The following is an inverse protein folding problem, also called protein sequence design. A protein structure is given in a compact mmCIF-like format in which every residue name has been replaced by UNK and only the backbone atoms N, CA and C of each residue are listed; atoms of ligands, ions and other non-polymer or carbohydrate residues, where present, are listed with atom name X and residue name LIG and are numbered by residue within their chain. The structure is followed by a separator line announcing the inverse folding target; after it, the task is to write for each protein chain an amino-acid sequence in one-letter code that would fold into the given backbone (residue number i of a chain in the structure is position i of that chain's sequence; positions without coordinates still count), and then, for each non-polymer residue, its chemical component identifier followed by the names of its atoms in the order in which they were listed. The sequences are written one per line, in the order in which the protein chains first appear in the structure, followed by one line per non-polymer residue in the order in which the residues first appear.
data_IF_727303678332
#
_entry.id   IF_727303678332
#
_cell.length_a   1.000
_cell.length_b   1.000
_cell.length_c   1.000
_cell.angle_alpha   90.00
_cell.angle_beta   90.00
_cell.angle_gamma   90.00
#
_symmetry.space_group_name_H-M   'P 1'
#
loop_
_entity.id
_entity.type
_entity.pdbx_description
1 polymer ?
#
# COMPACT_ATOMS: atom_id res chain seq x y z
N UNK A 1 31.72 -20.02 26.81
CA UNK A 1 30.53 -20.53 27.66
C UNK A 1 30.13 -21.86 27.42
N UNK A 2 30.66 -22.68 27.85
CA UNK A 2 30.00 -24.23 27.16
C UNK A 2 28.55 -24.46 27.90
N UNK A 3 27.96 -23.62 27.54
CA UNK A 3 26.20 -24.01 27.68
C UNK A 3 25.69 -24.77 26.60
N UNK A 4 25.59 -25.98 26.80
CA UNK A 4 25.47 -26.54 25.43
C UNK A 4 23.85 -27.51 25.23
N UNK A 5 23.00 -27.36 26.93
CA UNK A 5 21.91 -27.23 27.13
C UNK A 5 20.55 -26.68 27.93
N UNK A 6 19.90 -26.51 27.85
CA UNK A 6 18.87 -25.52 28.57
C UNK A 6 18.85 -26.64 29.95
N UNK A 7 18.58 -25.77 31.02
CA UNK A 7 17.61 -26.48 32.18
C UNK A 7 16.16 -26.18 32.05
N UNK A 8 15.54 -25.58 31.01
CA UNK A 8 14.08 -25.44 31.05
C UNK A 8 13.83 -26.51 29.74
N UNK A 9 12.44 -26.79 29.82
CA UNK A 9 11.87 -27.53 28.35
C UNK A 9 11.90 -26.33 27.42
N UNK A 10 12.31 -26.61 26.71
CA UNK A 10 12.14 -25.78 25.23
C UNK A 10 10.51 -25.26 25.18
N UNK A 11 10.36 -24.28 24.77
CA UNK A 11 8.95 -24.10 24.75
C UNK A 11 8.36 -24.32 23.51
N UNK A 12 7.14 -24.93 22.78
CA UNK A 12 6.75 -25.40 21.68
C UNK A 12 6.77 -24.44 20.25
N UNK A 13 7.00 -24.67 19.17
CA UNK A 13 6.81 -23.45 18.48
C UNK A 13 5.97 -22.85 18.62
N UNK A 14 5.26 -21.20 18.25
CA UNK A 14 3.97 -21.12 18.16
C UNK A 14 3.77 -21.40 16.11
N UNK A 15 2.81 -21.72 16.18
CA UNK A 15 2.40 -21.82 14.84
C UNK A 15 2.52 -20.75 13.85
N UNK A 16 2.91 -20.34 12.74
CA UNK A 16 3.08 -18.83 11.75
C UNK A 16 1.36 -18.77 11.36
N UNK A 17 0.99 -17.61 11.42
CA UNK A 17 -0.22 -17.07 10.78
C UNK A 17 -0.28 -16.43 9.53
N UNK A 18 -0.59 -16.97 8.54
CA UNK A 18 -0.29 -16.36 7.48
C UNK A 18 -1.62 -15.82 6.32
N UNK A 19 -2.83 -15.38 7.24
CA UNK A 19 -4.15 -15.34 7.44
C UNK A 19 -4.52 -13.62 7.11
N UNK A 20 -3.45 -12.81 7.25
CA UNK A 20 -3.69 -11.09 6.64
C UNK A 20 -2.78 -11.44 5.54
N UNK A 21 -3.77 -10.72 4.44
CA UNK A 21 -3.33 -10.63 2.85
C UNK A 21 -1.63 -9.94 2.63
N UNK A 22 -1.62 -8.78 3.74
CA UNK A 22 -0.13 -8.23 3.26
C UNK A 22 1.21 -8.22 4.21
N UNK A 23 0.85 -9.44 5.22
CA UNK A 23 1.48 -9.00 6.58
C UNK A 23 1.67 -11.00 6.71
N UNK A 24 2.51 -11.24 7.29
CA UNK A 24 2.83 -12.57 7.85
C UNK A 24 3.41 -12.58 9.56
N UNK A 25 3.07 -13.71 10.62
CA UNK A 25 3.34 -13.14 11.87
C UNK A 25 4.06 -14.66 12.16
N UNK A 26 5.00 -15.20 12.79
CA UNK A 26 6.02 -15.58 13.21
C UNK A 26 6.01 -15.77 14.55
N UNK A 27 5.38 -15.68 15.54
CA UNK A 27 5.60 -15.46 17.05
C UNK A 27 6.85 -16.37 17.90
N UNK A 28 7.25 -17.43 16.63
CA UNK A 28 8.31 -17.78 17.54
C UNK A 28 9.36 -17.39 16.80
N UNK A 29 9.86 -16.40 16.31
CA UNK A 29 10.99 -15.48 16.32
C UNK A 29 10.66 -13.73 17.11
N UNK A 30 9.74 -13.90 18.07
CA UNK A 30 9.53 -12.96 18.68
C UNK A 30 10.49 -12.49 20.15
N UNK A 31 11.03 -11.88 20.25
CA UNK A 31 11.93 -11.26 21.61
C UNK A 31 11.14 -10.80 22.51
N UNK A 32 9.82 -10.56 22.12
CA UNK A 32 8.52 -9.41 23.68
C UNK A 32 9.14 -7.91 23.81
N UNK A 33 9.44 -7.63 22.35
CA UNK A 33 10.17 -6.35 22.66
C UNK A 33 9.15 -5.12 22.75
N UNK A 34 8.46 -5.42 22.46
CA UNK A 34 6.97 -4.45 22.38
C UNK A 34 6.70 -2.95 21.56
N UNK A 35 7.95 -3.35 20.50
CA UNK A 35 8.14 -2.42 19.54
C UNK A 35 6.77 -2.09 18.55
N UNK A 36 6.45 -3.47 17.86
CA UNK A 36 5.18 -3.60 17.36
C UNK A 36 3.78 -3.21 18.29
N UNK A 37 3.87 -3.13 18.99
CA UNK A 37 2.41 -2.79 20.12
C UNK A 37 2.74 -0.95 20.26
N UNK A 38 3.52 -0.40 20.42
CA UNK A 38 3.75 0.58 20.56
C UNK A 38 3.72 1.65 19.35
N UNK A 39 4.10 0.66 17.99
CA UNK A 39 4.04 1.40 16.83
C UNK A 39 2.67 1.08 16.40
N UNK A 40 1.70 -0.11 16.71
CA UNK A 40 0.28 -0.04 16.69
C UNK A 40 -0.67 1.18 17.39
N UNK A 41 -0.46 1.00 19.15
CA UNK A 41 -1.07 1.89 19.68
C UNK A 41 -0.87 3.29 19.32
N UNK A 42 0.64 4.02 19.73
CA UNK A 42 0.92 4.82 19.80
C UNK A 42 1.16 6.00 18.72
N UNK A 43 1.90 5.28 17.50
CA UNK A 43 1.94 5.74 16.45
C UNK A 43 0.82 5.99 15.49
N UNK A 44 0.51 4.86 15.09
CA UNK A 44 -1.06 4.41 14.40
C UNK A 44 -2.40 5.07 15.07
N UNK A 45 -2.31 4.18 16.37
CA UNK A 45 -3.27 4.47 17.36
C UNK A 45 -4.53 3.74 16.63
N UNK A 46 -4.21 2.63 16.45
CA UNK A 46 -5.27 1.44 15.63
C UNK A 46 -5.37 0.28 17.49
N UNK A 47 -4.67 -0.07 18.22
CA UNK A 47 -4.43 -0.14 19.36
C UNK A 47 -4.96 -2.35 19.35
N UNK A 48 -4.60 -2.75 17.90
CA UNK A 48 -5.07 -4.12 17.50
C UNK A 48 -4.12 -5.21 18.46
N UNK A 49 -2.70 -4.66 18.49
CA UNK A 49 -1.73 -5.65 18.55
C UNK A 49 -1.53 -5.12 20.57
N UNK A 50 -1.86 -6.24 21.11
CA UNK A 50 -1.72 -6.28 22.98
C UNK A 50 -0.68 -7.46 23.26
N UNK A 51 -0.67 -7.53 24.52
CA UNK A 51 0.04 -8.95 24.91
C UNK A 51 -0.83 -9.31 26.24
N UNK A 52 -0.94 -10.91 26.23
CA UNK A 52 -1.73 -11.56 27.28
C UNK A 52 -0.89 -12.74 27.26
N UNK A 53 -1.07 -12.98 28.63
CA UNK A 53 -0.58 -13.57 29.25
C UNK A 53 0.56 -13.47 30.80
N UNK A 54 1.25 -14.27 31.43
CA UNK A 54 2.27 -13.65 32.33
C UNK A 54 3.55 -14.66 32.04
N UNK A 55 4.73 -14.45 32.54
CA UNK A 55 6.14 -14.79 32.85
C UNK A 55 6.28 -15.39 31.49
N UNK A 56 6.19 -16.96 31.30
CA UNK A 56 7.16 -17.79 30.47
C UNK A 56 5.82 -17.88 29.73
N UNK A 57 4.26 -17.66 30.07
CA UNK A 57 2.75 -17.61 28.96
C UNK A 57 2.95 -16.64 28.21
N UNK A 58 3.62 -15.43 28.64
CA UNK A 58 3.78 -14.12 27.59
C UNK A 58 3.56 -14.01 26.20
N UNK A 59 2.57 -13.42 25.30
CA UNK A 59 2.59 -13.72 24.12
C UNK A 59 2.14 -12.53 23.54
N UNK A 60 2.60 -11.85 22.16
CA UNK A 60 1.80 -10.67 21.63
C UNK A 60 0.65 -11.69 21.02
N UNK A 61 -0.58 -10.83 20.99
CA UNK A 61 -2.38 -11.09 20.78
C UNK A 61 -2.19 -10.19 19.22
N UNK A 62 -3.46 -10.37 19.05
CA UNK A 62 -4.14 -9.29 18.23
C UNK A 62 -5.33 -9.56 18.57
N UNK A 63 -6.48 -8.08 18.60
CA UNK A 63 -7.59 -7.96 19.42
C UNK A 63 -7.79 -9.09 20.43
N UNK A 64 -8.46 -9.80 20.59
CA UNK A 64 -8.57 -10.86 21.80
C UNK A 64 -8.27 -12.42 21.71
N UNK A 65 -6.74 -12.20 21.11
CA UNK A 65 -6.01 -13.34 20.34
C UNK A 65 -6.95 -14.47 18.77
N UNK A 66 -7.39 -13.13 18.42
CA UNK A 66 -8.05 -13.84 16.72
C UNK A 66 -6.62 -13.86 16.06
N UNK A 67 -6.59 -14.34 14.61
CA UNK A 67 -5.96 -14.79 13.51
C UNK A 67 -6.26 -13.41 13.52
N UNK A 68 -4.31 -12.85 12.76
CA UNK A 68 -4.34 -11.60 12.42
C UNK A 68 -5.26 -10.78 11.22
N UNK A 69 -5.79 -11.70 10.22
CA UNK A 69 -5.97 -11.60 8.77
C UNK A 69 -8.16 -11.64 9.32
N UNK A 70 -7.83 -12.04 10.65
CA UNK A 70 -9.77 -11.59 11.29
C UNK A 70 -9.67 -10.12 12.05
N UNK A 71 -8.52 -9.97 12.40
CA UNK A 71 -8.48 -9.10 13.52
C UNK A 71 -8.76 -7.78 12.62
N UNK A 72 -9.24 -6.38 13.89
CA UNK A 72 -9.74 -5.26 13.32
C UNK A 72 -7.96 -4.23 12.40
N UNK A 73 -7.12 -5.13 12.07
CA UNK A 73 -6.07 -4.62 11.64
C UNK A 73 -6.18 -3.80 10.34
N UNK A 74 -6.09 -2.55 10.26
CA UNK A 74 -5.88 -1.46 8.78
C UNK A 74 -5.20 -2.10 7.93
N UNK A 75 -4.15 -2.65 7.95
CA UNK A 75 -3.28 -2.60 7.16
C UNK A 75 -1.80 -1.99 6.99
N UNK A 76 -1.77 -1.30 8.19
CA UNK A 76 -0.83 -0.13 7.76
C UNK A 76 0.86 -0.47 7.71
N UNK A 77 0.77 -1.85 8.37
CA UNK A 77 2.18 -2.22 8.43
C UNK A 77 3.34 -1.54 9.61
N UNK A 78 3.54 -0.67 10.19
CA UNK A 78 4.39 0.13 10.95
C UNK A 78 4.65 -1.20 12.03
N UNK A 79 3.93 -1.87 12.26
CA UNK A 79 4.22 -3.11 13.03
C UNK A 79 5.11 -3.91 12.58
N UNK A 80 4.94 -4.35 11.22
CA UNK A 80 6.66 -4.50 10.39
C UNK A 80 7.64 -3.79 10.00
N UNK A 81 7.57 -2.74 10.34
CA UNK A 81 8.95 -1.93 10.15
C UNK A 81 9.15 -1.73 11.21
N UNK A 82 8.65 -1.98 12.24
CA UNK A 82 9.30 -1.62 13.46
C UNK A 82 9.83 -2.59 14.04
N UNK A 83 9.33 -4.15 13.74
CA UNK A 83 9.74 -5.75 14.01
C UNK A 83 11.62 -5.74 14.15
N UNK A 84 12.45 -6.01 14.99
CA UNK A 84 13.82 -5.81 14.45
C UNK A 84 14.13 -7.63 14.21
N UNK A 85 13.18 -8.63 14.53
CA UNK A 85 13.60 -9.96 14.30
C UNK A 85 12.78 -10.86 13.27
N UNK A 86 12.30 -9.99 12.75
CA UNK A 86 11.04 -10.37 11.66
C UNK A 86 9.97 -11.87 12.04
N UNK A 87 9.54 -11.13 13.16
CA UNK A 87 8.64 -12.11 13.76
C UNK A 87 7.46 -11.68 13.10
N UNK A 88 7.07 -10.30 12.57
CA UNK A 88 6.12 -9.91 11.63
C UNK A 88 6.95 -9.11 10.52
N UNK A 89 6.53 -9.59 9.14
CA UNK A 89 7.01 -9.45 7.85
C UNK A 89 6.04 -9.34 6.75
N UNK A 90 6.43 -8.69 5.98
CA UNK A 90 5.24 -8.42 4.71
C UNK A 90 5.27 -9.89 4.18
N UNK A 91 3.59 -9.96 3.61
CA UNK A 91 3.49 -11.75 2.82
C UNK A 91 4.21 -12.28 1.71
N UNK A 92 4.56 -10.80 0.99
CA UNK A 92 5.51 -10.47 0.36
C UNK A 92 6.98 -10.54 0.88
N UNK A 93 7.74 -11.31 0.43
CA UNK A 93 9.78 -11.52 0.91
C UNK A 93 10.19 -10.28 0.21
N UNK A 94 10.43 -9.27 0.58
CA UNK A 94 11.45 -8.20 0.22
C UNK A 94 12.45 -8.81 -0.55
N UNK A 95 12.55 -8.96 -1.87
CA UNK A 95 13.33 -9.31 -2.37
C UNK A 95 14.64 -8.61 -2.31
N UNK A 96 16.13 -9.26 -2.85
CA UNK A 96 17.07 -8.06 -2.80
C UNK A 96 16.42 -7.07 -4.35
N UNK A 97 17.57 -6.19 -4.00
CA UNK A 97 17.28 -5.12 -5.23
C UNK A 97 17.69 -3.54 -5.49
N UNK A 98 17.77 -3.06 -6.49
CA UNK A 98 18.02 -1.25 -6.49
C UNK A 98 17.31 -0.46 -5.35
N UNK A 99 17.36 0.06 -4.45
CA UNK A 99 16.99 1.18 -3.14
C UNK A 99 17.01 2.33 -4.22
N UNK A 100 15.51 2.99 -4.56
CA UNK A 100 15.33 3.86 -5.45
C UNK A 100 14.11 4.88 -4.47
N UNK A 101 15.02 6.15 -4.14
CA UNK A 101 13.98 7.07 -3.45
C UNK A 101 13.14 8.17 -3.89
N UNK A 102 11.79 8.13 -3.44
CA UNK A 102 10.47 9.02 -4.68
C UNK A 102 9.30 9.58 -3.42
N UNK A 103 8.31 9.34 -4.00
CA UNK A 103 7.27 10.28 -2.85
C UNK A 103 5.91 9.37 -3.40
N UNK A 104 5.10 8.63 -2.33
CA UNK A 104 4.20 8.43 -2.75
C UNK A 104 2.98 8.83 -3.51
N UNK A 105 2.34 8.35 -5.04
CA UNK A 105 1.61 8.85 -5.29
C UNK A 105 0.54 8.65 -5.34
N UNK A 106 -0.18 8.08 -4.23
CA UNK A 106 -1.37 8.33 -3.46
C UNK A 106 -2.46 9.39 -3.22
N UNK A 107 -1.77 10.31 -2.79
CA UNK A 107 -2.52 11.53 -1.82
C UNK A 107 -1.21 12.49 -1.77
N UNK A 108 -2.15 14.06 -1.59
CA UNK A 108 -1.20 15.90 -1.66
C UNK A 108 -0.36 15.58 -0.27
N UNK A 109 -0.55 14.26 0.62
CA UNK A 109 0.68 14.30 1.85
C UNK A 109 2.36 14.44 1.35
N UNK A 110 2.03 13.70 0.42
CA UNK A 110 3.78 13.60 -0.32
C UNK A 110 4.63 12.94 0.46
N UNK A 111 4.01 11.59 1.23
CA UNK A 111 5.23 10.53 1.98
C UNK A 111 6.25 10.09 1.07
N UNK A 112 7.11 10.69 1.41
CA UNK A 112 8.73 9.85 1.37
C UNK A 112 8.84 8.59 1.57
N UNK A 113 8.94 8.09 0.71
CA UNK A 113 9.10 6.20 -0.19
C UNK A 113 10.79 5.80 -0.40
N UNK A 114 11.07 5.02 -0.12
CA UNK A 114 12.13 4.11 -0.29
C UNK A 114 11.96 2.39 -1.18
N UNK A 115 11.85 2.68 -1.98
CA UNK A 115 11.24 1.27 -3.46
C UNK A 115 12.43 0.42 -3.63
N UNK A 116 11.88 -0.84 -3.12
CA UNK A 116 13.15 -1.68 -3.37
C UNK A 116 12.88 -2.23 -4.84
N UNK A 117 13.86 -2.00 -6.33
CA UNK A 117 13.90 -2.51 -7.49
C UNK A 117 14.14 -3.69 -7.73
N UNK A 118 13.63 -4.78 -8.48
CA UNK A 118 14.43 -5.89 -9.35
C UNK A 118 13.39 -5.69 -10.34
N UNK A 119 14.43 -5.72 -12.01
CA UNK A 119 13.73 -6.74 -12.72
C UNK A 119 12.94 -5.82 -13.45
N UNK A 120 13.13 -4.19 -13.50
CA UNK A 120 11.91 -3.52 -13.66
C UNK A 120 10.90 -3.86 -12.70
N UNK A 121 10.68 -4.14 -11.44
CA UNK A 121 9.45 -3.96 -10.83
C UNK A 121 9.85 -3.82 -9.10
N UNK A 122 8.96 -3.19 -8.45
CA UNK A 122 8.42 -2.66 -7.05
C UNK A 122 8.31 -3.71 -6.43
N UNK A 123 9.59 -4.65 -6.01
CA UNK A 123 9.20 -5.92 -4.81
C UNK A 123 8.82 -5.23 -3.53
N UNK A 124 8.91 -3.90 -2.90
CA UNK A 124 8.80 -3.93 -1.58
C UNK A 124 9.27 -1.76 -1.22
N UNK A 125 8.59 -1.31 0.16
CA UNK A 125 8.02 -0.44 -0.03
C UNK A 125 8.27 0.00 1.23
N UNK A 126 9.42 1.01 2.06
CA UNK A 126 9.36 1.33 3.31
C UNK A 126 9.25 2.78 2.66
N UNK A 127 8.37 3.32 4.35
CA UNK A 127 8.81 4.67 4.34
C UNK A 127 10.05 5.42 4.84
N UNK A 128 10.19 6.52 4.03
CA UNK A 128 11.87 7.15 4.38
C UNK A 128 11.18 8.41 5.43
N UNK A 129 12.26 8.52 6.21
CA UNK A 129 12.33 10.03 6.62
C UNK A 129 11.80 11.30 5.99
N UNK A 130 10.96 12.24 6.26
CA UNK A 130 10.00 12.81 5.16
C UNK A 130 9.07 14.13 6.52
N UNK A 131 8.92 15.08 5.95
CA UNK A 131 8.95 15.84 6.80
C UNK A 131 6.78 15.72 6.81
N UNK A 132 6.39 15.53 5.99
CA UNK A 132 4.63 15.04 6.00
C UNK A 132 4.53 13.55 6.81
N UNK A 133 5.55 12.67 6.92
CA UNK A 133 5.11 11.58 7.34
C UNK A 133 6.09 10.61 8.00
N UNK A 134 7.78 11.70 8.03
CA UNK A 134 8.46 11.23 9.72
C UNK A 134 8.63 9.65 9.16
N UNK A 135 8.44 8.97 8.14
CA UNK A 135 9.20 7.44 8.25
C UNK A 135 7.95 6.63 8.24
N UNK A 136 6.96 7.12 8.34
CA UNK A 136 5.18 6.08 8.53
C UNK A 136 4.77 6.13 6.81
N UNK A 137 3.79 5.06 7.01
CA UNK A 137 3.02 4.65 5.51
C UNK A 137 1.60 4.59 5.84
N UNK A 138 0.73 4.84 5.18
CA UNK A 138 -0.67 3.86 5.21
C UNK A 138 -0.62 3.11 4.67
N UNK A 139 -1.40 1.73 4.62
CA UNK A 139 -1.84 0.77 3.96
C UNK A 139 -1.52 0.94 2.38
N UNK A 140 -2.03 1.83 1.65
CA UNK A 140 -1.96 2.30 0.11
C UNK A 140 -0.36 2.68 -0.35
N UNK A 141 0.45 3.11 0.79
CA UNK A 141 2.00 3.39 -0.01
C UNK A 141 2.68 2.63 0.32
N UNK A 142 2.42 1.78 1.52
CA UNK A 142 2.72 0.39 1.96
C UNK A 142 2.92 -0.95 0.96
N UNK A 143 1.68 -1.49 0.90
CA UNK A 143 1.47 -2.48 0.26
C UNK A 143 0.59 -2.33 -1.49
N UNK A 144 -0.18 -1.10 -1.49
CA UNK A 144 -0.49 -1.03 -2.59
C UNK A 144 -0.26 -0.68 -3.98
N UNK A 145 1.00 -1.27 -4.00
CA UNK A 145 1.52 -0.79 -5.77
C UNK A 145 1.44 -1.69 -6.62
N UNK A 146 0.33 -3.21 -6.14
CA UNK A 146 0.30 -3.88 -7.39
C UNK A 146 -0.51 -3.16 -9.11
N UNK A 147 -0.88 -2.03 -8.96
CA UNK A 147 -1.47 -1.39 -9.88
C UNK A 147 -0.50 -1.14 -10.86
N UNK A 148 1.05 -1.00 -10.63
CA UNK A 148 1.87 -0.69 -11.23
C UNK A 148 2.28 -1.53 -12.22
N UNK A 149 2.29 -2.64 -12.01
CA UNK A 149 2.56 -3.83 -13.04
C UNK A 149 1.39 -4.46 -13.39
N UNK A 150 0.14 -4.27 -12.98
CA UNK A 150 -0.45 -4.84 -13.64
C UNK A 150 -1.05 -4.80 -15.51
N UNK A 151 -1.30 -6.10 -15.42
CA UNK A 151 -1.79 -6.74 -17.16
C UNK A 151 -2.87 -5.19 -17.38
N UNK A 152 -3.85 -4.93 -16.83
CA UNK A 152 -4.46 -4.09 -17.03
C UNK A 152 -4.11 -2.16 -17.57
N UNK A 153 -2.92 -1.99 -16.78
CA UNK A 153 -2.93 -0.62 -16.53
C UNK A 153 -3.06 -0.02 -17.68
N UNK A 154 -3.73 1.04 -18.48
CA UNK A 154 -3.42 1.57 -19.33
C UNK A 154 -1.82 2.57 -19.81
N UNK A 155 -1.09 2.01 -20.46
CA UNK A 155 0.66 2.98 -20.40
C UNK A 155 0.30 3.55 -21.67
N UNK A 156 -0.91 4.04 -22.42
CA UNK A 156 -1.15 5.69 -23.03
C UNK A 156 -2.33 5.84 -23.18
N UNK A 157 -2.34 7.13 -23.18
CA UNK A 157 -3.68 8.00 -23.63
C UNK A 157 -4.55 7.30 -24.69
N UNK A 158 -6.37 6.94 -23.91
CA UNK A 158 -7.17 6.52 -24.81
C UNK A 158 -7.95 7.56 -24.82
N UNK A 159 -8.59 7.61 -26.52
CA UNK A 159 -9.72 8.31 -26.88
C UNK A 159 -10.77 7.88 -27.40
N UNK A 160 -11.79 7.89 -27.24
CA UNK A 160 -13.32 7.51 -27.27
C UNK A 160 -13.45 7.61 -29.17
N UNK A 161 -13.95 6.12 -29.71
CA UNK A 161 -13.72 6.37 -31.12
C UNK A 161 -15.26 7.03 -31.24
N UNK A 162 -15.11 7.46 -32.48
CA UNK A 162 -16.05 8.21 -33.25
C UNK A 162 -17.35 7.51 -33.53
N UNK A 163 -18.39 8.39 -32.69
CA UNK A 163 -20.17 7.59 -32.88
C UNK A 163 -20.37 6.69 -31.51
N UNK A 164 -19.17 6.58 -30.71
CA UNK A 164 -19.06 5.38 -29.68
C UNK A 164 -19.78 6.49 -28.84
N UNK A 165 -20.87 5.57 -28.14
CA UNK A 165 -21.50 6.24 -27.43
C UNK A 165 -21.12 6.97 -25.43
N UNK A 166 -21.41 7.40 -25.13
CA UNK A 166 -20.35 7.76 -23.23
C UNK A 166 -21.41 6.97 -22.73
N UNK A 167 -21.31 5.71 -22.33
CA UNK A 167 -22.13 4.47 -21.99
C UNK A 167 -20.74 4.07 -21.07
N UNK A 168 -20.83 3.01 -20.68
CA UNK A 168 -20.21 1.90 -19.98
C UNK A 168 -20.41 0.36 -20.13
N UNK A 169 -21.63 0.43 -20.68
CA UNK A 169 -22.19 -1.00 -21.31
C UNK A 169 -20.97 -1.20 -22.33
N UNK A 170 -20.66 -2.94 -22.29
CA UNK A 170 -20.09 -3.67 -22.83
C UNK A 170 -18.52 -3.25 -23.49
N UNK A 171 -18.27 -2.14 -22.00
CA UNK A 171 -16.65 -2.36 -22.25
C UNK A 171 -15.87 -2.50 -21.06
N UNK A 172 -15.04 -3.67 -21.46
CA UNK A 172 -14.50 -4.90 -20.96
C UNK A 172 -13.36 -4.07 -20.50
N UNK A 173 -12.59 -4.03 -19.28
CA UNK A 173 -11.49 -3.16 -18.59
C UNK A 173 -10.37 -3.85 -18.99
N UNK A 174 -9.96 -5.00 -19.11
CA UNK A 174 -8.76 -5.72 -19.56
C UNK A 174 -8.94 -4.85 -20.94
N UNK A 175 -9.83 -5.14 -21.64
CA UNK A 175 -9.71 -5.10 -23.54
C UNK A 175 -10.41 -3.57 -23.85
N UNK A 176 -10.43 -2.52 -23.45
CA UNK A 176 -11.22 -1.24 -23.81
C UNK A 176 -11.04 -0.80 -25.15
N UNK A 177 -10.33 -1.47 -25.84
CA UNK A 177 -10.40 -1.37 -27.50
C UNK A 177 -11.76 -1.16 -28.43
N UNK A 178 -12.46 -1.86 -28.09
CA UNK A 178 -13.93 -1.91 -28.59
C UNK A 178 -14.46 -0.52 -28.52
N UNK A 179 -14.69 -0.02 -27.43
CA UNK A 179 -15.42 1.64 -27.92
C UNK A 179 -13.97 2.57 -27.77
N UNK A 180 -12.44 2.49 -27.31
CA UNK A 180 -10.99 3.56 -27.08
C UNK A 180 -10.18 2.91 -28.29
N UNK A 181 -9.49 3.89 -28.72
CA UNK A 181 -8.28 3.64 -29.48
C UNK A 181 -6.67 4.76 -28.45
N UNK A 182 -5.95 4.05 -29.31
CA UNK A 182 -4.59 4.92 -28.88
C UNK A 182 -4.70 6.21 -28.90
N UNK A 183 -3.86 7.20 -28.60
CA UNK A 183 -3.25 7.86 -28.49
C UNK A 183 -1.71 8.46 -28.36
N UNK A 184 -1.93 9.83 -28.71
CA UNK A 184 -0.60 10.44 -27.84
C UNK A 184 -0.95 11.29 -27.04
N UNK A 185 0.34 11.52 -25.90
CA UNK A 185 -0.56 13.03 -24.93
C UNK A 185 -0.62 14.09 -25.60
N UNK A 186 0.17 14.22 -26.73
CA UNK A 186 -0.56 16.06 -27.66
C UNK A 186 -1.52 15.51 -27.89
N UNK A 187 -2.09 14.56 -28.72
CA UNK A 187 -3.39 14.54 -29.27
C UNK A 187 -4.61 15.10 -28.45
N UNK A 188 -4.82 13.78 -27.05
CA UNK A 188 -5.58 13.54 -25.78
C UNK A 188 -5.74 15.25 -25.32
N UNK A 189 -4.99 15.26 -25.36
CA UNK A 189 -4.86 16.93 -24.43
C UNK A 189 -5.22 17.48 -25.45
N UNK A 190 -5.22 17.90 -26.41
CA UNK A 190 -6.04 18.99 -27.58
C UNK A 190 -7.29 18.82 -28.03
N UNK A 191 -7.62 17.22 -28.19
CA UNK A 191 -9.12 16.57 -27.67
C UNK A 191 -9.62 17.39 -26.66
N UNK A 192 -8.75 17.02 -25.47
CA UNK A 192 -9.98 17.58 -23.85
C UNK A 192 -10.18 19.16 -23.91
N UNK A 193 -9.30 19.55 -24.19
CA UNK A 193 -9.02 21.02 -24.14
C UNK A 193 -9.44 21.93 -25.43
N UNK A 194 -9.77 21.05 -26.33
CA UNK A 194 -10.84 21.75 -27.59
C UNK A 194 -12.32 21.63 -26.96
N UNK A 195 -12.54 20.62 -26.35
CA UNK A 195 -13.56 20.07 -25.75
C UNK A 195 -14.19 21.14 -24.99
N UNK A 196 -13.29 20.92 -23.51
CA UNK A 196 -13.94 22.54 -22.85
C UNK A 196 -13.76 23.84 -22.84
N UNK A 197 -12.97 23.88 -24.15
CA UNK A 197 -13.28 25.83 -24.70
C UNK A 197 -13.96 25.57 -25.41
N UNK A 198 -15.13 24.46 -26.35
CA UNK A 198 -15.92 24.32 -27.06
C UNK A 198 -16.93 24.58 -26.00
N UNK A 199 -17.49 23.45 -24.81
CA UNK A 199 -18.34 24.08 -23.85
C UNK A 199 -18.38 25.30 -23.49
N UNK A 200 -17.25 25.72 -22.80
CA UNK A 200 -17.12 27.06 -22.45
C UNK A 200 -17.84 28.39 -23.49
N UNK A 201 -17.44 28.40 -24.21
CA UNK A 201 -17.61 29.22 -25.10
C UNK A 201 -18.57 29.30 -25.69
N UNK A 202 -19.71 28.32 -25.97
CA UNK A 202 -20.90 27.86 -25.87
C UNK A 202 -22.02 28.52 -24.97
N UNK A 203 -21.81 27.69 -24.09
CA UNK A 203 -22.93 27.79 -22.88
C UNK A 203 -22.33 28.22 -21.91
N UNK A 204 -20.91 29.32 -21.54
CA UNK A 204 -20.53 30.00 -20.48
C UNK A 204 -19.63 28.89 -19.50
N UNK A 205 -19.06 29.56 -18.61
CA UNK A 205 -18.08 28.92 -17.52
C UNK A 205 -18.48 28.32 -16.59
N UNK A 206 -20.04 28.58 -16.21
CA UNK A 206 -20.73 28.24 -15.31
C UNK A 206 -21.07 26.72 -15.94
N UNK A 207 -21.12 26.19 -17.43
CA UNK A 207 -21.24 25.18 -17.50
C UNK A 207 -20.18 23.82 -17.19
N UNK A 208 -19.27 24.71 -16.77
CA UNK A 208 -17.64 23.57 -16.10
C UNK A 208 -17.31 23.31 -14.81
N UNK A 209 -17.46 22.14 -14.06
CA UNK A 209 -17.50 22.05 -13.26
C UNK A 209 -15.81 21.03 -12.94
N UNK A 210 -14.96 21.39 -11.88
CA UNK A 210 -13.92 20.77 -11.19
C UNK A 210 -14.38 19.62 -9.96
N UNK A 211 -14.27 17.94 -10.45
CA UNK A 211 -14.07 17.59 -8.85
C UNK A 211 -12.52 17.37 -8.04
N UNK A 212 -12.61 17.53 -7.02
CA UNK A 212 -10.94 17.50 -6.61
C UNK A 212 -10.82 16.61 -5.42
N UNK A 213 -9.89 16.11 -4.82
CA UNK A 213 -10.15 15.17 -3.80
C UNK A 213 -8.60 15.34 -2.94
N UNK A 214 -8.40 14.56 -1.91
CA UNK A 214 -6.98 14.30 -1.31
C UNK A 214 -5.91 13.99 -2.00
N UNK A 215 -6.21 13.67 -3.20
CA UNK A 215 -5.31 13.19 -3.96
C UNK A 215 -4.73 13.87 -5.46
N UNK A 216 -4.73 15.01 -4.98
CA UNK A 216 -4.37 15.87 -5.51
C UNK A 216 -3.31 16.88 -5.08
N UNK A 217 -2.46 17.61 -5.26
CA UNK A 217 -1.28 18.46 -5.05
C UNK A 217 -2.03 19.95 -4.79
N UNK A 218 -1.53 20.78 -4.36
CA UNK A 218 -1.65 22.41 -3.98
C UNK A 218 -1.46 22.89 -5.71
N UNK A 219 -0.37 22.50 -6.49
CA UNK A 219 -0.07 22.96 -7.42
C UNK A 219 -0.84 22.41 -8.53
N UNK A 220 -1.98 21.67 -9.04
CA UNK A 220 -3.12 21.51 -9.68
C UNK A 220 -4.15 22.13 -10.03
#
# INVERSE_FOLDING_TARGET
MGVTESRFPVRDAAAADNSHPAMAVNLDACIHCTRCLRACREVQVNDVIGMAGRGAGTRIVFDIADAMGDSTCVACGECVQACPTGALLPAQAAGEGKKVHSVCPYCGIGCQVTYTVADGHINHVEGRDGPANKGRLCVKGRFGLDYINHSNRLTVPLIRKDGVAKTLDGVDPADPSSHFRDATWEEALDVAASGLKRIRNRDGGAALAGFDSDKGFNEE
#
